data_IF_119080176402
#
_entry.id   IF_119080176402
#
_cell.length_a   1.000
_cell.length_b   1.000
_cell.length_c   1.000
_cell.angle_alpha   90.00
_cell.angle_beta   90.00
_cell.angle_gamma   90.00
#
_symmetry.space_group_name_H-M   'P 1'
#
loop_
_entity.id
_entity.type
_entity.pdbx_description
1 polymer ?
#
# COMPACT_ATOMS: atom_id res chain seq x y z
N UNK A 1 4.28 -17.68 -4.12
CA UNK A 1 4.16 -17.13 -2.80
C UNK A 1 5.55 -17.85 -2.71
N UNK A 2 6.13 -16.90 -1.08
CA UNK A 2 7.40 -17.26 -0.19
C UNK A 2 7.05 -17.40 1.53
N UNK A 3 7.58 -17.85 2.06
CA UNK A 3 7.68 -17.70 3.78
C UNK A 3 8.52 -16.15 4.22
N UNK A 4 7.96 -15.29 4.59
CA UNK A 4 9.01 -14.64 5.32
C UNK A 4 9.68 -14.63 6.22
N UNK A 5 10.53 -13.76 7.23
CA UNK A 5 11.45 -14.83 8.04
C UNK A 5 10.30 -14.70 9.75
N UNK A 6 9.69 -13.70 9.64
CA UNK A 6 8.35 -13.46 10.13
C UNK A 6 7.35 -14.76 10.28
N UNK A 7 7.14 -15.50 9.28
CA UNK A 7 5.76 -16.59 9.25
C UNK A 7 5.17 -16.34 8.59
N UNK A 8 5.19 -15.09 7.78
CA UNK A 8 3.89 -14.17 6.76
C UNK A 8 3.85 -15.18 5.53
N UNK A 9 3.06 -15.07 4.43
CA UNK A 9 3.43 -15.60 3.12
C UNK A 9 3.40 -13.80 2.72
N UNK A 10 4.66 -13.69 2.08
CA UNK A 10 4.85 -12.95 0.97
C UNK A 10 4.78 -13.15 -0.59
N UNK A 11 3.95 -12.56 -1.09
CA UNK A 11 3.91 -12.27 -2.73
C UNK A 11 5.55 -11.79 -3.13
N UNK A 12 5.85 -12.26 -4.28
CA UNK A 12 6.89 -12.15 -4.84
C UNK A 12 6.94 -12.64 -6.48
N UNK A 13 6.61 -10.98 -6.88
CA UNK A 13 6.36 -10.85 -8.51
C UNK A 13 7.14 -12.02 -9.16
N UNK A 14 8.18 -11.30 -8.51
CA UNK A 14 9.38 -12.29 -9.29
C UNK A 14 9.48 -13.53 -9.75
N UNK A 15 9.24 -14.49 -8.71
CA UNK A 15 8.88 -15.47 -8.43
C UNK A 15 7.45 -16.20 -9.56
N UNK A 16 6.63 -15.40 -8.91
CA UNK A 16 5.22 -15.49 -9.55
C UNK A 16 5.77 -15.57 -11.23
N UNK A 17 6.05 -14.84 -11.42
CA UNK A 17 6.12 -14.41 -12.97
C UNK A 17 7.03 -15.37 -13.58
N UNK A 18 8.18 -15.55 -12.76
CA UNK A 18 9.15 -16.71 -13.31
C UNK A 18 8.31 -18.25 -13.23
N UNK A 19 7.64 -18.44 -12.64
CA UNK A 19 6.98 -20.18 -12.49
C UNK A 19 5.65 -19.62 -13.78
N UNK A 20 4.62 -18.80 -13.60
CA UNK A 20 3.74 -18.39 -14.54
C UNK A 20 4.26 -18.71 -16.04
N UNK A 21 4.99 -18.03 -15.99
CA UNK A 21 5.90 -17.91 -17.74
C UNK A 21 6.84 -18.15 -17.47
N UNK A 22 7.90 -18.99 -17.63
CA UNK A 22 9.48 -19.21 -17.25
C UNK A 22 10.27 -18.51 -18.68
N UNK A 23 10.04 -18.83 -19.41
CA UNK A 23 10.52 -18.17 -20.70
C UNK A 23 10.13 -16.62 -20.47
N UNK A 24 9.57 -16.37 -20.68
CA UNK A 24 9.13 -15.16 -20.77
C UNK A 24 9.48 -13.78 -19.68
N UNK A 25 9.97 -14.11 -18.75
CA UNK A 25 10.91 -13.40 -17.72
C UNK A 25 12.21 -14.33 -17.59
N UNK A 26 12.90 -14.99 -17.50
CA UNK A 26 14.09 -15.50 -17.77
C UNK A 26 15.21 -14.77 -18.74
N UNK A 27 14.70 -13.83 -19.23
CA UNK A 27 15.76 -13.07 -20.14
C UNK A 27 16.07 -11.93 -19.29
N UNK A 28 17.31 -11.93 -18.37
CA UNK A 28 18.03 -11.43 -17.55
C UNK A 28 18.78 -9.77 -18.58
N UNK A 29 18.60 -9.72 -19.69
CA UNK A 29 19.10 -8.71 -20.23
C UNK A 29 18.39 -7.43 -19.48
N UNK A 30 19.24 -6.27 -18.51
CA UNK A 30 19.11 -5.61 -17.97
C UNK A 30 18.08 -4.18 -18.50
N UNK A 31 16.83 -4.60 -18.57
CA UNK A 31 15.56 -4.19 -18.66
C UNK A 31 15.66 -2.79 -17.60
N UNK A 32 15.68 -1.80 -17.92
CA UNK A 32 15.09 -0.45 -17.00
C UNK A 32 13.98 -0.62 -16.75
N UNK A 33 13.34 -1.79 -16.32
CA UNK A 33 11.88 -1.39 -16.69
C UNK A 33 11.17 -2.55 -16.16
N UNK A 34 12.03 -3.39 -14.89
CA UNK A 34 11.36 -4.70 -14.23
C UNK A 34 10.36 -4.52 -13.42
N UNK A 35 10.57 -2.95 -13.22
CA UNK A 35 9.00 -2.30 -12.36
C UNK A 35 8.39 -1.40 -12.67
N UNK A 36 6.88 -0.98 -13.12
CA UNK A 36 6.57 -0.05 -13.13
C UNK A 36 6.97 1.53 -12.26
N UNK A 37 8.04 1.74 -12.72
CA UNK A 37 8.93 2.95 -12.25
C UNK A 37 7.31 4.21 -11.06
N UNK A 38 7.98 4.14 -10.05
CA UNK A 38 7.02 5.01 -8.74
C UNK A 38 5.96 6.01 -9.37
N UNK A 39 6.36 6.97 -10.29
CA UNK A 39 5.44 7.80 -11.13
C UNK A 39 4.19 7.30 -11.56
N UNK A 40 4.63 5.51 -12.26
CA UNK A 40 3.79 5.71 -13.04
C UNK A 40 2.54 4.66 -12.10
N UNK A 41 2.79 4.02 -11.14
CA UNK A 41 1.92 4.21 -9.92
C UNK A 41 1.19 4.85 -9.42
N UNK A 42 1.65 5.65 -9.30
CA UNK A 42 1.07 6.81 -8.83
C UNK A 42 -0.40 7.54 -9.73
N UNK A 43 0.30 7.52 -10.70
CA UNK A 43 -0.92 7.81 -11.82
C UNK A 43 -1.73 6.84 -12.00
N UNK A 44 -1.34 6.11 -12.26
CA UNK A 44 -2.83 4.80 -12.13
C UNK A 44 -3.38 4.87 -10.69
N UNK A 45 -2.68 4.79 -9.41
CA UNK A 45 -3.49 4.97 -8.69
C UNK A 45 -4.09 6.64 -8.17
N UNK A 46 -3.99 7.72 -8.58
CA UNK A 46 -4.31 9.02 -8.84
C UNK A 46 -5.66 8.34 -9.61
N UNK A 47 -6.08 8.12 -10.96
CA UNK A 47 -6.98 8.00 -12.13
C UNK A 47 -8.08 7.08 -11.24
N UNK A 48 -7.61 6.07 -10.27
CA UNK A 48 -8.46 5.10 -9.90
C UNK A 48 -9.05 5.22 -8.90
N UNK A 49 -8.83 6.24 -8.00
CA UNK A 49 -8.85 6.43 -6.95
C UNK A 49 -10.03 7.85 -7.02
N UNK A 50 -9.65 8.59 -7.79
CA UNK A 50 -10.64 9.30 -8.37
C UNK A 50 -12.16 8.79 -9.56
N UNK A 51 -12.03 7.49 -9.97
CA UNK A 51 -13.13 6.69 -10.11
C UNK A 51 -14.17 6.39 -9.05
N UNK A 52 -15.75 5.77 -9.48
CA UNK A 52 -16.75 5.72 -8.90
C UNK A 52 -16.40 4.28 -8.55
N UNK A 53 -15.59 3.74 -9.06
CA UNK A 53 -15.26 2.21 -8.05
C UNK A 53 -13.77 2.01 -8.21
N UNK A 54 -12.88 2.69 -7.30
CA UNK A 54 -11.42 2.49 -6.78
C UNK A 54 -10.64 1.22 -7.25
N UNK A 55 -11.74 -0.29 -6.96
CA UNK A 55 -11.02 -1.25 -7.05
C UNK A 55 -10.67 -2.01 -8.66
N UNK A 56 -11.34 -1.07 -9.14
CA UNK A 56 -11.77 -1.79 -10.77
C UNK A 56 -10.59 -0.84 -11.99
N UNK A 57 -9.79 -1.73 -12.72
CA UNK A 57 -9.60 -0.87 -13.57
C UNK A 57 -10.89 -0.63 -15.30
N UNK A 58 -10.08 0.46 -15.86
CA UNK A 58 -10.84 1.27 -16.59
C UNK A 58 -10.34 0.84 -18.04
N UNK A 59 -10.69 1.45 -19.20
CA UNK A 59 -10.22 1.46 -20.62
C UNK A 59 -8.90 2.37 -20.36
N UNK A 60 -9.16 3.22 -19.83
CA UNK A 60 -8.31 4.27 -20.11
C UNK A 60 -7.01 4.10 -18.85
N UNK A 61 -7.07 2.73 -18.27
CA UNK A 61 -6.06 2.64 -16.71
C UNK A 61 -5.02 2.89 -17.56
N UNK A 62 -4.37 1.33 -18.60
CA UNK A 62 -3.33 1.36 -19.29
C UNK A 62 -2.36 2.20 -20.07
N UNK A 63 -3.74 3.32 -20.67
CA UNK A 63 -2.85 4.58 -20.83
C UNK A 63 -2.44 5.45 -19.89
N UNK A 64 -3.01 6.20 -18.73
CA UNK A 64 -2.82 7.04 -17.68
C UNK A 64 -1.28 6.21 -16.98
N UNK A 65 -1.46 4.84 -16.38
CA UNK A 65 0.03 4.15 -16.15
C UNK A 65 1.07 4.48 -16.86
N UNK A 66 0.99 4.77 -18.44
CA UNK A 66 2.38 4.88 -19.60
C UNK A 66 2.24 3.51 -19.61
N UNK A 67 1.57 1.94 -19.60
CA UNK A 67 1.76 1.00 -20.14
C UNK A 67 1.91 0.78 -21.68
N UNK A 68 1.09 2.05 -22.45
CA UNK A 68 0.72 1.80 -23.33
C UNK A 68 0.81 3.60 -24.28
N UNK A 69 0.91 4.11 -24.96
CA UNK A 69 1.52 4.82 -25.27
C UNK A 69 0.21 6.05 -26.22
N UNK A 70 -1.01 4.97 -26.45
CA UNK A 70 -2.35 5.52 -26.75
C UNK A 70 -3.56 4.91 -26.36
N UNK A 71 -4.49 5.74 -26.20
CA UNK A 71 -6.13 5.11 -25.51
C UNK A 71 -6.77 4.26 -26.69
N UNK A 72 -6.61 4.46 -27.56
CA UNK A 72 -7.21 3.44 -28.77
C UNK A 72 -6.43 1.91 -28.75
N UNK A 73 -5.30 1.84 -27.78
CA UNK A 73 -4.52 0.25 -27.59
C UNK A 73 -4.98 0.49 -26.14
N UNK A 74 -4.86 1.49 -25.47
CA UNK A 74 -5.57 1.23 -24.19
C UNK A 74 -7.01 0.27 -24.18
N UNK A 75 -7.90 1.04 -24.80
CA UNK A 75 -8.82 0.27 -24.77
C UNK A 75 -9.16 -0.98 -25.60
N UNK A 76 -8.05 -1.42 -27.03
CA UNK A 76 -8.00 -3.18 -26.99
C UNK A 76 -7.17 -3.97 -26.62
N UNK A 77 -6.27 -3.19 -24.94
CA UNK A 77 -5.73 -4.07 -23.98
C UNK A 77 -6.89 -4.71 -23.36
N UNK A 78 -7.74 -3.69 -22.76
CA UNK A 78 -9.10 -3.77 -21.90
C UNK A 78 -9.81 -5.00 -22.13
N UNK A 79 -10.39 -4.15 -23.76
CA UNK A 79 -11.04 -5.95 -24.26
C UNK A 79 -10.63 -7.35 -24.62
N UNK A 80 -9.54 -7.45 -24.54
CA UNK A 80 -8.66 -8.24 -24.50
C UNK A 80 -8.15 -8.94 -23.06
N UNK A 81 -7.86 -8.19 -22.24
CA UNK A 81 -8.06 -8.76 -20.74
C UNK A 81 -9.24 -9.64 -20.52
N UNK A 82 -10.34 -8.79 -20.65
CA UNK A 82 -11.87 -8.94 -20.31
C UNK A 82 -12.03 -10.54 -20.94
N UNK A 83 -11.51 -10.50 -22.52
CA UNK A 83 -12.09 -11.91 -23.00
C UNK A 83 -11.02 -12.70 -22.35
N UNK A 84 -9.71 -12.54 -21.91
CA UNK A 84 -9.23 -13.55 -21.53
C UNK A 84 -9.61 -13.65 -19.24
N UNK A 85 -10.50 -13.20 -19.34
CA UNK A 85 -10.64 -13.41 -17.80
C UNK A 85 -9.88 -12.88 -16.78
N UNK A 86 -9.02 -11.97 -17.23
CA UNK A 86 -7.45 -11.63 -16.80
C UNK A 86 -8.36 -10.30 -16.01
N UNK A 87 -9.32 -9.62 -16.71
CA UNK A 87 -10.50 -8.85 -16.09
C UNK A 87 -11.96 -9.56 -15.76
N UNK A 88 -12.36 -9.02 -15.02
CA UNK A 88 -13.70 -9.88 -14.74
C UNK A 88 -14.55 -8.91 -15.26
N UNK A 89 -15.71 -8.70 -15.27
CA UNK A 89 -17.03 -8.27 -16.55
C UNK A 89 -17.11 -6.80 -15.39
N UNK A 90 -16.96 -6.39 -14.16
CA UNK A 90 -16.63 -5.27 -13.16
C UNK A 90 -15.48 -4.72 -13.78
N UNK A 91 -14.46 -5.45 -13.81
CA UNK A 91 -12.90 -4.73 -14.39
C UNK A 91 -12.15 -4.90 -13.17
N UNK A 92 -12.26 -6.23 -12.20
CA UNK A 92 -11.44 -6.44 -11.19
C UNK A 92 -10.62 -7.08 -11.55
N UNK A 93 -9.00 -7.26 -11.47
CA UNK A 93 -8.12 -7.96 -11.86
C UNK A 93 -7.98 -9.42 -11.01
N UNK A 94 -7.99 -10.28 -11.94
CA UNK A 94 -7.51 -11.72 -11.66
C UNK A 94 -6.09 -12.11 -12.34
N UNK A 95 -5.03 -12.27 -11.23
CA UNK A 95 -3.98 -12.26 -11.82
C UNK A 95 -3.71 -13.95 -11.83
N UNK A 96 -4.37 -14.43 -11.62
CA UNK A 96 -4.42 -16.12 -11.85
C UNK A 96 -4.79 -16.40 -12.89
N UNK A 97 -5.50 -16.04 -14.06
CA UNK A 97 -5.67 -15.93 -15.25
C UNK A 97 -4.41 -15.64 -15.90
N UNK A 98 -3.31 -14.65 -15.68
CA UNK A 98 -1.69 -14.92 -16.27
C UNK A 98 -1.47 -16.75 -16.48
N UNK A 99 -0.89 -17.10 -17.64
CA UNK A 99 -0.52 -17.79 -18.03
C UNK A 99 0.40 -18.10 -19.01
N UNK A 100 1.17 -19.20 -19.21
CA UNK A 100 1.91 -19.26 -20.26
C UNK A 100 1.37 -18.74 -21.60
N UNK A 101 0.17 -18.74 -22.03
CA UNK A 101 -0.33 -18.41 -23.27
C UNK A 101 -0.58 -16.49 -23.26
N UNK A 102 -0.57 -15.75 -21.76
CA UNK A 102 -0.36 -14.61 -22.10
C UNK A 102 0.04 -13.65 -23.49
N UNK A 103 1.14 -14.09 -23.77
CA UNK A 103 1.89 -13.75 -24.75
C UNK A 103 1.92 -13.47 -25.64
N UNK A 104 0.90 -14.64 -26.12
CA UNK A 104 -0.14 -14.87 -27.52
C UNK A 104 -1.43 -14.13 -27.75
N UNK A 105 -1.84 -14.20 -26.57
CA UNK A 105 -3.30 -13.64 -26.33
C UNK A 105 -2.88 -11.91 -26.14
N UNK A 106 -1.68 -11.25 -26.19
CA UNK A 106 -1.30 -9.79 -25.90
C UNK A 106 -0.72 -9.46 -27.00
N UNK A 107 -0.55 -10.17 -27.91
CA UNK A 107 0.53 -10.20 -29.07
C UNK A 107 0.47 -8.45 -30.03
N UNK A 108 -0.65 -7.62 -29.59
CA UNK A 108 -1.13 -6.56 -30.16
C UNK A 108 0.45 -6.10 -29.03
N UNK A 109 1.00 -6.02 -28.61
CA UNK A 109 1.70 -5.70 -27.91
C UNK A 109 2.90 -6.08 -27.71
N UNK A 110 4.37 -5.00 -27.66
CA UNK A 110 5.58 -5.86 -27.61
C UNK A 110 6.02 -6.38 -26.67
N UNK A 111 7.15 -7.46 -26.44
CA UNK A 111 7.35 -8.09 -25.02
C UNK A 111 7.41 -6.95 -23.89
N UNK A 112 8.17 -6.21 -24.07
CA UNK A 112 8.44 -5.30 -23.30
C UNK A 112 6.71 -4.69 -22.22
N UNK A 113 6.08 -3.95 -23.44
CA UNK A 113 4.89 -3.35 -22.82
C UNK A 113 3.92 -4.64 -22.13
N UNK A 114 4.17 -5.82 -23.06
CA UNK A 114 3.55 -7.12 -22.01
C UNK A 114 4.10 -6.90 -20.54
N UNK A 115 5.32 -7.12 -20.33
CA UNK A 115 5.95 -7.44 -19.32
C UNK A 115 5.42 -6.08 -18.23
N UNK A 116 5.03 -4.62 -18.69
CA UNK A 116 4.71 -3.50 -18.39
C UNK A 116 3.41 -3.90 -17.18
N UNK A 117 2.65 -4.48 -18.56
CA UNK A 117 1.51 -4.95 -18.00
C UNK A 117 1.23 -5.49 -16.94
N UNK A 118 1.92 -6.71 -17.12
CA UNK A 118 1.97 -7.34 -16.03
C UNK A 118 2.36 -7.24 -14.55
N UNK A 119 3.43 -6.62 -14.68
CA UNK A 119 3.70 -5.70 -13.44
C UNK A 119 2.92 -4.47 -12.98
N UNK A 120 2.17 -4.14 -13.78
CA UNK A 120 0.81 -3.06 -13.49
C UNK A 120 -0.52 -3.71 -12.64
N UNK A 121 -0.40 -5.08 -13.82
CA UNK A 121 -1.91 -5.85 -12.82
C UNK A 121 -1.39 -6.49 -11.49
N UNK A 122 -0.01 -6.85 -11.56
CA UNK A 122 0.15 -7.76 -10.35
C UNK A 122 0.19 -6.22 -8.80
N UNK A 123 0.82 -5.46 -9.44
CA UNK A 123 0.91 -4.09 -8.58
C UNK A 123 -0.34 -3.29 -8.37
N UNK A 124 -1.37 -3.74 -9.38
CA UNK A 124 -2.72 -3.22 -8.96
C UNK A 124 -3.59 -4.23 -7.89
N UNK A 125 -3.19 -5.08 -8.12
CA UNK A 125 -4.11 -6.25 -7.02
C UNK A 125 -3.71 -6.29 -6.00
N UNK A 126 -1.97 -6.16 -5.80
CA UNK A 126 -1.53 -5.56 -3.70
C UNK A 126 -2.08 -4.36 -3.56
N UNK A 127 -2.32 -3.57 -4.89
CA UNK A 127 -2.72 -2.23 -4.45
C UNK A 127 -4.54 -2.28 -3.96
N UNK A 128 -4.94 -3.03 -4.54
CA UNK A 128 -6.25 -3.51 -3.86
C UNK A 128 -6.66 -4.06 -2.87
N UNK A 129 -5.78 -5.09 -2.62
CA UNK A 129 -5.53 -5.99 -1.16
C UNK A 129 -5.33 -4.40 0.05
N UNK A 130 -4.46 -3.78 -0.18
CA UNK A 130 -4.03 -2.75 1.01
C UNK A 130 -5.00 -1.80 0.84
N UNK A 131 -5.64 -1.51 0.39
CA UNK A 131 -6.99 -0.48 -0.06
C UNK A 131 -8.26 -1.09 0.93
N UNK A 132 -8.66 -2.55 0.74
CA UNK A 132 -9.30 -3.15 1.18
C UNK A 132 -9.02 -3.76 2.75
N UNK A 133 -7.68 -3.91 3.14
CA UNK A 133 -7.28 -3.60 4.66
C UNK A 133 -7.84 -2.29 5.40
N UNK A 134 -7.48 -1.13 4.37
CA UNK A 134 -7.57 0.13 5.14
C UNK A 134 -9.03 0.39 5.09
N UNK A 135 -10.27 0.16 4.26
CA UNK A 135 -11.49 0.18 4.43
C UNK A 135 -12.05 -0.62 5.56
N UNK A 136 -11.23 -2.06 5.51
CA UNK A 136 -11.45 -2.50 6.87
C UNK A 136 -11.43 -2.29 8.34
N UNK A 137 -9.86 -1.82 8.01
CA UNK A 137 -9.50 -0.86 9.57
C UNK A 137 -10.44 0.19 10.09
N UNK A 138 -11.07 1.45 8.52
CA UNK A 138 -11.34 2.47 9.03
C UNK A 138 -13.24 1.85 9.20
N UNK A 139 -13.91 0.92 8.45
CA UNK A 139 -14.95 0.60 9.69
C UNK A 139 -14.86 -0.27 10.49
N UNK A 140 -13.84 -0.79 11.13
CA UNK A 140 -13.45 -1.50 12.58
C UNK A 140 -13.38 -0.26 13.39
N UNK A 141 -13.21 0.92 13.46
CA UNK A 141 -12.42 2.05 14.03
C UNK A 141 -13.57 2.66 14.37
N UNK A 142 -14.88 3.27 13.20
CA UNK A 142 -15.77 4.00 13.04
C UNK A 142 -17.20 2.86 14.01
N UNK A 143 -17.33 1.33 14.10
CA UNK A 143 -17.96 0.55 15.20
C UNK A 143 -17.49 0.90 16.41
N UNK A 144 -16.05 1.47 16.85
CA UNK A 144 -15.46 1.91 18.28
C UNK A 144 -16.01 2.77 18.68
N UNK A 145 -15.54 3.93 17.80
CA UNK A 145 -16.24 5.21 18.07
C UNK A 145 -17.49 5.30 18.57
N UNK A 146 -18.75 4.47 17.71
CA UNK A 146 -20.14 4.72 17.81
C UNK A 146 -20.14 4.41 19.11
N UNK A 147 -19.90 3.07 19.40
CA UNK A 147 -19.92 2.36 20.57
C UNK A 147 -19.30 3.28 22.08
N UNK A 148 -18.31 4.04 22.10
CA UNK A 148 -17.82 4.77 22.79
C UNK A 148 -18.17 6.60 22.81
N UNK A 149 -19.12 6.49 21.96
CA UNK A 149 -19.95 7.47 21.86
C UNK A 149 -21.21 7.29 22.60
N UNK A 150 -21.43 5.89 22.35
CA UNK A 150 -22.72 5.46 23.07
C UNK A 150 -22.53 5.66 25.24
N UNK A 151 -21.11 5.19 25.44
CA UNK A 151 -20.98 4.49 26.31
C UNK A 151 -20.89 6.20 27.12
N UNK A 152 -20.08 6.96 26.30
CA UNK A 152 -19.70 8.73 26.52
C UNK A 152 -20.98 9.18 27.02
N UNK A 153 -22.13 8.93 27.15
CA UNK A 153 -23.82 9.16 26.87
C UNK A 153 -24.30 8.74 27.57
N UNK A 154 -24.02 7.47 28.84
CA UNK A 154 -24.50 7.00 29.70
C UNK A 154 -23.66 6.74 30.81
N UNK A 155 -22.64 7.64 30.69
CA UNK A 155 -21.19 7.87 32.15
C UNK A 155 -22.03 8.86 32.58
N UNK A 156 -21.60 8.96 34.03
CA UNK A 156 -22.36 10.64 34.61
C UNK A 156 -21.50 11.45 34.53
N UNK A 157 -21.86 12.71 34.50
CA UNK A 157 -20.69 13.98 34.55
C UNK A 157 -20.33 14.41 35.42
N UNK A 158 -19.25 14.82 34.77
CA UNK A 158 -17.64 15.07 35.64
C UNK A 158 -17.05 13.66 36.36
N UNK A 159 -17.62 12.01 35.99
CA UNK A 159 -16.66 11.35 36.29
C UNK A 159 -15.64 11.35 35.85
N UNK A 160 -14.73 10.35 36.62
CA UNK A 160 -13.28 9.83 35.97
C UNK A 160 -13.24 8.68 34.77
N UNK A 161 -14.09 8.50 34.86
CA UNK A 161 -14.72 7.40 33.70
C UNK A 161 -14.81 7.91 32.84
N UNK A 162 -15.77 9.32 32.62
CA UNK A 162 -16.40 10.04 31.47
C UNK A 162 -15.33 10.91 31.05
N UNK A 163 -14.07 11.11 31.81
CA UNK A 163 -13.18 11.54 31.39
C UNK A 163 -12.04 10.48 30.20
N UNK A 164 -11.79 9.65 30.98
CA UNK A 164 -11.06 8.21 30.09
C UNK A 164 -11.79 7.93 29.10
N UNK A 165 -12.71 7.69 28.85
CA UNK A 165 -13.86 7.26 27.72
C UNK A 165 -13.76 8.59 26.79
N UNK A 166 -13.84 10.19 26.89
CA UNK A 166 -13.71 10.84 26.14
C UNK A 166 -11.80 11.04 25.44
N UNK A 167 -10.90 10.55 26.02
CA UNK A 167 -9.32 10.65 25.77
C UNK A 167 -9.56 9.11 24.93
N UNK A 168 -10.13 8.37 25.26
CA UNK A 168 -10.05 7.11 23.99
C UNK A 168 -10.97 7.28 23.00
N UNK A 169 -12.20 7.85 22.78
CA UNK A 169 -12.39 8.70 21.78
C UNK A 169 -11.76 9.46 20.73
N UNK A 170 -11.21 10.35 21.67
CA UNK A 170 -10.02 10.90 20.98
C UNK A 170 -8.90 10.04 20.46
N UNK A 171 -8.16 9.19 20.68
CA UNK A 171 -7.48 8.58 20.12
C UNK A 171 -8.42 8.22 19.21
N UNK A 172 -9.78 7.31 18.94
CA UNK A 172 -9.92 6.47 17.84
C UNK A 172 -10.34 7.14 16.76
N UNK A 173 -10.45 8.44 17.25
CA UNK A 173 -10.74 9.96 15.62
C UNK A 173 -9.34 9.68 15.24
N UNK A 174 -7.99 9.83 15.91
CA UNK A 174 -6.96 10.01 15.72
C UNK A 174 -6.65 9.17 14.12
N UNK A 175 -6.96 8.24 15.39
CA UNK A 175 -6.50 6.37 14.48
C UNK A 175 -7.20 6.49 13.17
N UNK A 176 -8.45 6.73 13.09
CA UNK A 176 -9.45 6.81 11.80
C UNK A 176 -8.73 7.84 10.52
N UNK A 177 -8.22 9.17 11.33
CA UNK A 177 -7.94 9.77 10.23
C UNK A 177 -6.73 9.74 9.78
N UNK A 178 -5.90 8.94 10.61
CA UNK A 178 -4.37 8.22 10.33
C UNK A 178 -4.70 7.33 9.20
N UNK A 179 -5.93 6.47 9.35
CA UNK A 179 -6.31 5.57 8.17
C UNK A 179 -6.13 6.24 7.06
N UNK A 180 -7.56 7.46 7.16
CA UNK A 180 -7.84 8.25 6.15
C UNK A 180 -6.59 9.02 5.01
N UNK A 181 -5.74 9.17 6.14
CA UNK A 181 -4.27 9.74 5.35
C UNK A 181 -3.65 8.94 4.59
N UNK A 182 -3.32 7.09 5.13
CA UNK A 182 -2.56 6.25 4.43
C UNK A 182 -3.53 6.14 2.92
N UNK A 183 -4.66 6.41 2.95
CA UNK A 183 -5.53 6.17 1.72
C UNK A 183 -5.17 7.20 1.15
N UNK A 184 -4.70 8.73 1.69
CA UNK A 184 -4.27 9.75 0.52
C UNK A 184 -3.17 9.63 -0.32
N UNK A 185 -2.43 8.61 0.78
CA UNK A 185 -1.29 8.98 0.10
C UNK A 185 -0.91 8.39 -1.37
N UNK A 186 0.05 8.97 -2.08
CA UNK A 186 0.39 7.81 -3.06
C UNK A 186 1.59 7.03 -3.04
N UNK A 187 1.17 6.02 -4.22
CA UNK A 187 2.73 4.77 -4.02
C UNK A 187 3.76 5.43 -3.68
N UNK A 188 4.42 6.46 -4.34
CA UNK A 188 5.97 7.02 -4.12
C UNK A 188 6.11 7.52 -2.80
N UNK A 189 4.72 8.38 -1.99
CA UNK A 189 4.91 8.52 -1.30
C UNK A 189 5.12 8.22 0.39
N UNK A 190 4.90 6.84 0.32
CA UNK A 190 4.24 5.87 1.30
C UNK A 190 5.83 5.44 1.98
N UNK A 191 5.81 5.32 3.53
CA UNK A 191 6.94 4.99 4.12
C UNK A 191 6.57 3.96 4.31
N UNK A 192 7.49 2.62 4.44
CA UNK A 192 7.44 1.34 4.19
C UNK A 192 7.66 0.79 5.37
N UNK A 193 8.20 1.63 6.46
CA UNK A 193 7.73 1.35 8.28
C UNK A 193 6.50 1.54 8.73
N UNK A 194 5.79 2.27 8.13
CA UNK A 194 4.25 3.24 8.28
C UNK A 194 3.50 2.28 7.95
N UNK A 195 3.52 1.55 6.92
CA UNK A 195 3.06 0.76 6.29
C UNK A 195 3.50 -0.69 6.96
N UNK A 196 3.90 -1.00 7.31
CA UNK A 196 4.26 -2.23 8.00
C UNK A 196 3.81 -2.19 9.42
N UNK A 197 2.96 -1.05 10.46
CA UNK A 197 3.06 -0.68 11.40
C UNK A 197 3.47 -1.31 12.51
N UNK A 198 4.61 -1.03 12.00
CA UNK A 198 5.82 -1.29 12.67
C UNK A 198 5.97 -0.29 14.13
N UNK A 199 5.38 0.66 13.61
CA UNK A 199 5.08 1.69 14.95
C UNK A 199 3.68 1.56 15.63
N UNK A 200 3.41 0.80 15.75
CA UNK A 200 1.84 0.35 15.97
C UNK A 200 1.95 0.61 17.99
N UNK A 201 0.80 1.84 17.42
CA UNK A 201 0.73 2.34 19.08
C UNK A 201 -0.80 1.52 19.67
N UNK A 202 -0.77 0.63 18.78
CA UNK A 202 -2.51 -0.35 19.01
C UNK A 202 -1.79 -1.79 19.68
N UNK A 203 -0.50 -2.11 19.15
CA UNK A 203 -0.05 -3.36 20.32
C UNK A 203 0.45 -2.58 21.78
N UNK A 204 0.49 -1.40 22.25
CA UNK A 204 1.09 -0.78 22.72
C UNK A 204 -0.18 -0.95 23.90
N UNK A 205 -1.39 -0.45 23.09
CA UNK A 205 -2.88 -0.73 23.92
C UNK A 205 -3.35 -1.88 24.37
N UNK A 206 -3.14 -3.23 23.51
CA UNK A 206 -3.35 -4.28 23.77
C UNK A 206 -2.50 -4.95 24.80
N UNK A 207 -1.42 -4.74 24.92
CA UNK A 207 -0.61 -5.01 25.68
C UNK A 207 -0.25 -4.54 26.99
N UNK A 208 -1.06 -3.63 27.40
CA UNK A 208 -1.71 -3.24 28.91
C UNK A 208 -2.17 -3.51 29.82
N UNK A 209 -2.53 -4.96 29.58
CA UNK A 209 -3.56 -5.41 30.26
C UNK A 209 -2.46 -7.05 30.83
N UNK A 210 -1.48 -6.74 31.25
CA UNK A 210 -0.95 -7.70 32.20
C UNK A 210 0.41 -7.59 32.81
N UNK A 211 1.08 -6.66 33.60
CA UNK A 211 2.12 -6.77 34.51
C UNK A 211 3.70 -6.97 33.62
N UNK A 212 3.96 -5.65 33.69
CA UNK A 212 5.65 -5.78 33.52
C UNK A 212 5.91 -4.35 34.65
N UNK A 213 6.82 -5.20 35.52
CA UNK A 213 7.29 -4.37 36.17
C UNK A 213 7.89 -3.16 35.75
N UNK A 214 7.63 -1.82 36.40
CA UNK A 214 8.65 -0.95 36.37
C UNK A 214 10.24 -1.06 37.11
N UNK A 215 11.00 -1.21 36.51
CA UNK A 215 12.66 -1.41 36.26
C UNK A 215 12.94 -0.19 35.95
N UNK A 216 13.48 0.96 37.07
CA UNK A 216 14.00 1.97 37.46
C UNK A 216 15.53 1.96 36.29
N UNK A 217 16.04 3.61 36.20
CA UNK A 217 17.05 3.83 36.20
C UNK A 217 18.41 3.70 36.80
N UNK A 218 19.51 3.77 36.25
CA UNK A 218 20.93 3.54 36.25
C UNK A 218 21.52 2.33 36.04
N UNK A 219 22.87 2.02 35.11
CA UNK A 219 23.98 1.85 35.21
C UNK A 219 24.88 2.33 34.01
N UNK A 220 25.70 2.88 33.42
CA UNK A 220 26.67 2.49 32.69
C UNK A 220 26.88 1.69 32.06
N UNK A 221 27.39 2.61 30.99
CA UNK A 221 28.64 2.49 29.86
C UNK A 221 29.32 1.05 29.00
N UNK A 222 28.76 0.99 27.68
CA UNK A 222 30.02 0.66 26.58
C UNK A 222 30.05 1.86 25.82
N UNK A 223 31.07 2.53 24.99
CA UNK A 223 31.31 3.40 24.13
C UNK A 223 31.37 3.00 23.08
N UNK A 224 30.84 3.89 21.90
CA UNK A 224 31.09 4.13 20.49
C UNK A 224 30.87 5.35 20.30
N UNK A 225 31.85 6.67 20.28
CA UNK A 225 31.47 7.65 19.70
C UNK A 225 31.11 8.35 17.84
N UNK A 226 30.33 8.88 18.22
CA UNK A 226 29.85 9.69 16.92
C UNK A 226 29.31 11.02 17.09
N UNK A 227 29.74 12.25 17.14
CA UNK A 227 29.34 13.62 17.44
C UNK A 227 28.25 13.68 15.90
N UNK A 228 27.05 13.91 16.91
CA UNK A 228 25.72 14.74 16.06
C UNK A 228 26.16 16.32 16.46
N UNK A 229 26.76 16.81 14.46
CA UNK A 229 26.58 17.97 14.81
C UNK A 229 25.09 18.82 14.16
N UNK A 230 24.23 19.36 14.80
CA UNK A 230 23.09 20.03 15.18
C UNK A 230 23.36 22.18 14.71
N UNK A 231 22.57 22.20 13.55
CA UNK A 231 22.13 23.45 13.38
C UNK A 231 23.26 24.97 13.24
N UNK A 232 23.38 24.48 11.99
CA UNK A 232 23.81 25.65 11.26
C UNK A 232 23.31 26.37 10.33
N UNK A 233 22.89 27.83 9.93
CA UNK A 233 21.67 27.82 8.30
C UNK A 233 22.64 28.31 7.63
N UNK A 234 22.45 28.03 6.02
CA UNK A 234 23.81 28.17 5.05
C UNK A 234 24.16 29.94 5.33
N UNK A 235 25.56 30.01 4.92
CA UNK A 235 25.93 30.61 4.76
C UNK A 235 26.16 31.26 2.95
N UNK A 236 25.02 32.20 2.51
CA UNK A 236 25.30 32.53 0.95
C UNK A 236 26.92 33.59 0.77
N UNK A 237 27.56 32.74 -0.16
CA UNK A 237 28.68 33.54 -0.24
C UNK A 237 28.27 34.60 -2.11
N UNK A 238 28.89 35.43 -2.03
CA UNK A 238 28.95 36.49 -2.75
C UNK A 238 29.70 36.87 -3.77
N UNK A 239 29.91 36.25 -4.99
CA UNK A 239 30.81 37.08 -6.48
C UNK A 239 32.14 35.63 -6.34
N UNK A 240 32.52 36.06 -7.86
CA UNK A 240 32.93 37.70 -8.23
C UNK A 240 31.84 37.51 -9.65
#
# INVERSE_FOLDING_TARGET
MYRKRNGSLGFSFTRFANAAVPNFFADETPSRTVDLTGYRRDMCYMHQIASANPYTLDERSFYVAGVVDAESVSRKVYAKLKKNEILKEDGLVDTHKIGPKFPHQLALLNIYRQKDLVGMLFWWEEECQRLRKLDAEEMDLDALISESEIKLTKTEEDSAEQQCVKETLDQLKFARERVRMKRRQRPSQRDPEVEADRDDIIMAFHGRSKSVPNVGVNAMATSSERPIQQGQPPQYFAGP
#
